data_IF_480100792783
#
_entry.id   IF_480100792783
#
_cell.length_a   1.000
_cell.length_b   1.000
_cell.length_c   1.000
_cell.angle_alpha   90.00
_cell.angle_beta   90.00
_cell.angle_gamma   90.00
#
_symmetry.space_group_name_H-M   'P 1'
#
loop_
_entity.id
_entity.type
_entity.pdbx_description
1 polymer ?
#
# COMPACT_ATOMS: atom_id res chain seq x y z
N UNK A 1 -13.91 -5.64 -3.21
CA UNK A 1 -13.86 -5.47 -2.16
C UNK A 1 -14.17 -4.34 -1.25
N UNK A 2 -15.48 -3.95 -0.33
CA UNK A 2 -15.94 -2.51 0.32
C UNK A 2 -15.38 -2.94 1.51
N UNK A 3 -14.85 -2.33 2.33
CA UNK A 3 -14.04 -2.38 3.62
C UNK A 3 -14.45 -1.07 3.98
N UNK A 4 -14.37 -1.12 5.83
CA UNK A 4 -14.47 0.70 6.28
C UNK A 4 -13.44 0.80 7.00
N UNK A 5 -12.79 1.74 7.02
CA UNK A 5 -11.44 2.27 7.43
C UNK A 5 -11.97 3.42 8.71
N UNK A 6 -11.92 2.70 9.69
CA UNK A 6 -11.94 3.78 11.22
C UNK A 6 -10.69 3.12 11.78
N UNK A 7 -10.52 4.04 12.86
CA UNK A 7 -9.81 3.73 14.33
C UNK A 7 -10.97 2.60 14.72
N UNK A 8 -10.22 1.52 15.39
CA UNK A 8 -11.06 0.14 16.13
C UNK A 8 -9.83 -0.27 16.96
N UNK A 9 -8.52 0.32 17.42
CA UNK A 9 -7.86 0.39 18.02
C UNK A 9 -7.72 1.11 19.40
N UNK A 10 -8.87 2.13 19.47
CA UNK A 10 -9.63 3.35 20.78
C UNK A 10 -7.74 3.76 20.54
N UNK A 11 -6.97 4.09 19.56
CA UNK A 11 -5.31 4.59 20.09
C UNK A 11 -4.49 3.58 20.63
N UNK A 12 -4.80 2.39 21.14
CA UNK A 12 -4.07 1.51 21.41
C UNK A 12 -3.13 1.04 20.51
N UNK A 13 -1.64 0.42 21.33
CA UNK A 13 -0.56 -0.26 19.73
C UNK A 13 -1.20 -1.16 19.48
N UNK A 14 -1.04 -1.45 18.22
CA UNK A 14 -1.23 -2.62 17.65
C UNK A 14 0.24 -3.33 17.33
N UNK A 15 0.04 -4.05 18.30
CA UNK A 15 1.63 -5.21 18.65
C UNK A 15 1.92 -5.78 17.41
N UNK A 16 2.51 -5.47 16.11
CA UNK A 16 2.79 -5.50 14.97
C UNK A 16 1.63 -6.68 14.20
N UNK A 17 0.60 -7.54 14.85
CA UNK A 17 -0.34 -8.25 14.20
C UNK A 17 -1.40 -7.25 13.80
N UNK A 18 -1.08 -6.11 13.52
CA UNK A 18 -2.64 -5.79 12.80
C UNK A 18 -2.23 -4.76 12.09
N UNK A 19 -3.31 -4.20 10.94
CA UNK A 19 -3.03 -3.41 10.11
C UNK A 19 -3.38 -1.86 10.18
N UNK A 20 -2.68 -1.31 10.04
CA UNK A 20 -2.39 -0.15 10.10
C UNK A 20 -3.60 1.32 10.05
N UNK A 21 -4.26 0.51 9.09
CA UNK A 21 -5.63 1.28 9.02
C UNK A 21 -6.63 1.53 10.13
N UNK A 22 -6.32 0.60 11.19
CA UNK A 22 -7.18 0.30 11.96
C UNK A 22 -6.31 1.59 13.41
N UNK A 23 -6.08 2.22 13.04
CA UNK A 23 -5.41 3.10 14.08
C UNK A 23 -4.66 4.72 13.45
N UNK A 24 -4.65 5.23 14.44
CA UNK A 24 -4.23 7.15 14.35
C UNK A 24 -3.02 7.24 13.78
N UNK A 25 -2.51 6.27 13.77
CA UNK A 25 -0.87 6.34 13.36
C UNK A 25 -0.92 7.02 12.28
N UNK A 26 0.11 7.46 11.34
CA UNK A 26 0.71 7.97 9.57
C UNK A 26 0.50 6.56 9.13
N UNK A 27 -0.05 6.31 8.19
CA UNK A 27 0.32 5.41 6.71
C UNK A 27 0.92 5.75 6.20
N UNK A 28 2.44 4.83 6.03
CA UNK A 28 3.53 5.47 5.12
C UNK A 28 3.12 4.91 3.55
N UNK A 29 3.59 5.41 2.87
CA UNK A 29 3.89 5.61 1.35
C UNK A 29 3.62 4.36 0.78
N UNK A 30 2.74 3.52 -0.06
CA UNK A 30 2.24 2.57 -0.35
C UNK A 30 2.03 2.15 -1.68
N UNK A 31 1.89 1.12 -2.47
CA UNK A 31 0.60 0.90 -3.20
C UNK A 31 0.19 -0.33 -2.74
N UNK A 32 -1.37 -0.63 -2.52
CA UNK A 32 -1.93 -1.80 -2.07
C UNK A 32 -2.03 -3.02 -2.98
N UNK A 33 -2.98 -4.31 -2.51
CA UNK A 33 -2.68 -5.29 -3.69
C UNK A 33 -3.85 -5.41 -4.84
N UNK A 34 -4.25 -3.95 -5.40
CA UNK A 34 -4.74 -3.84 -6.26
C UNK A 34 -4.77 -3.07 -6.96
N UNK A 35 -5.91 -2.88 -7.94
CA UNK A 35 -5.23 -1.70 -9.69
C UNK A 35 -5.79 0.05 -9.00
N UNK A 36 -7.11 -0.51 -8.41
CA UNK A 36 -7.50 0.77 -8.36
C UNK A 36 -7.76 0.72 -6.81
N UNK A 37 -7.58 2.00 -6.07
CA UNK A 37 -7.81 2.25 -4.59
C UNK A 37 -8.97 3.00 -4.81
N UNK A 38 -10.15 3.05 -4.13
CA UNK A 38 -11.48 3.90 -3.97
C UNK A 38 -11.44 4.35 -2.31
N UNK A 39 -11.67 5.69 -2.09
CA UNK A 39 -11.94 5.94 -0.88
C UNK A 39 -13.15 6.77 -1.02
N UNK A 40 -14.39 6.60 -0.01
CA UNK A 40 -15.70 7.61 0.18
C UNK A 40 -15.24 8.15 0.98
N UNK A 41 -15.55 9.62 2.25
CA UNK A 41 -15.26 9.85 3.64
C UNK A 41 -16.45 10.23 3.57
N UNK A 42 -17.05 9.37 4.22
CA UNK A 42 -18.23 9.17 5.50
C UNK A 42 -18.17 10.72 6.44
N UNK A 43 -17.18 10.14 7.17
CA UNK A 43 -16.62 11.52 8.35
C UNK A 43 -15.18 11.79 7.97
N UNK A 44 -14.57 13.12 8.36
CA UNK A 44 -13.44 13.18 8.36
C UNK A 44 -12.83 12.92 10.23
N UNK A 45 -11.55 13.32 10.39
CA UNK A 45 -11.02 13.54 11.59
C UNK A 45 -11.10 14.88 12.31
N UNK A 46 -10.89 14.86 13.59
CA UNK A 46 -11.35 15.77 14.09
C UNK A 46 -10.23 16.81 13.92
N UNK A 47 -8.98 16.18 13.44
CA UNK A 47 -7.53 16.64 13.39
C UNK A 47 -6.37 15.65 12.77
N UNK A 48 -5.67 16.63 11.33
CA UNK A 48 -4.82 15.69 10.20
C UNK A 48 -5.99 14.62 9.32
N UNK A 49 -5.17 13.56 8.98
CA UNK A 49 -5.79 12.74 8.27
C UNK A 49 -6.04 12.32 7.09
N UNK A 50 -5.21 13.71 6.61
CA UNK A 50 -5.03 13.76 4.85
C UNK A 50 -4.54 13.06 4.55
N UNK A 51 -5.40 13.21 2.93
CA UNK A 51 -4.72 11.60 2.09
C UNK A 51 -3.55 12.23 1.23
N UNK A 52 -2.66 11.70 0.87
CA UNK A 52 -1.30 11.72 -0.12
C UNK A 52 -1.13 11.19 -0.97
N UNK A 53 -1.01 11.32 -2.64
CA UNK A 53 -0.57 10.80 -3.54
C UNK A 53 0.25 10.89 -3.85
N UNK A 54 1.26 10.22 -4.71
CA UNK A 54 2.36 10.52 -5.25
C UNK A 54 2.38 9.88 -6.50
N UNK A 55 3.06 9.88 -7.90
CA UNK A 55 3.03 9.56 -8.95
C UNK A 55 4.59 8.60 -8.87
N UNK A 56 4.60 7.13 -9.30
CA UNK A 56 5.55 6.55 -8.98
C UNK A 56 6.41 6.80 -10.22
N UNK A 57 6.08 7.82 -11.37
CA UNK A 57 6.52 8.12 -12.39
C UNK A 57 7.39 9.20 -12.34
N UNK A 58 7.05 10.36 -11.41
CA UNK A 58 7.80 11.37 -10.79
C UNK A 58 8.61 11.03 -10.68
N UNK A 59 8.83 9.92 -9.02
CA UNK A 59 9.79 9.67 -8.41
C UNK A 59 10.96 9.42 -9.35
N UNK A 60 10.41 8.32 -10.38
CA UNK A 60 11.73 7.02 -11.43
C UNK A 60 12.39 8.36 -11.65
N UNK A 61 11.24 9.07 -12.38
CA UNK A 61 12.37 10.40 -12.98
C UNK A 61 13.48 11.18 -12.29
N UNK A 62 13.05 11.56 -11.26
CA UNK A 62 13.74 11.91 -10.42
C UNK A 62 14.92 11.83 -9.70
N UNK A 63 14.79 10.47 -9.00
CA UNK A 63 15.66 9.28 -8.65
C UNK A 63 16.90 8.93 -9.92
N UNK A 64 16.35 9.02 -11.10
CA UNK A 64 17.03 8.71 -12.31
C UNK A 64 18.12 10.18 -12.33
N UNK A 65 17.72 11.23 -12.50
CA UNK A 65 18.54 12.69 -12.04
C UNK A 65 19.26 12.62 -11.22
N UNK A 66 18.61 12.63 -9.73
CA UNK A 66 19.42 12.47 -8.59
C UNK A 66 19.83 11.81 -8.00
N UNK A 67 19.66 10.19 -8.09
CA UNK A 67 20.14 9.44 -7.57
C UNK A 67 19.86 8.15 -8.37
N UNK A 68 20.44 7.77 -8.80
CA UNK A 68 20.41 6.97 -10.32
C UNK A 68 21.17 5.04 -9.99
N UNK A 69 21.84 5.66 -8.25
CA UNK A 69 22.02 4.24 -7.40
C UNK A 69 21.10 3.84 -6.86
N UNK A 70 20.67 4.64 -6.59
CA UNK A 70 19.23 4.17 -5.40
C UNK A 70 17.98 3.59 -6.67
N UNK A 71 18.08 4.41 -7.61
CA UNK A 71 16.87 3.81 -8.10
C UNK A 71 17.19 2.33 -8.87
N UNK A 72 18.64 2.03 -9.11
CA UNK A 72 19.35 0.71 -9.41
C UNK A 72 18.61 -0.45 -8.13
N UNK A 73 18.85 0.01 -7.18
CA UNK A 73 18.49 -0.65 -5.94
C UNK A 73 16.48 -1.10 -6.08
N UNK A 74 16.28 -0.27 -6.39
CA UNK A 74 14.41 -0.42 -6.45
C UNK A 74 14.67 -0.97 -8.20
N UNK A 75 15.42 -1.15 -8.81
CA UNK A 75 14.81 -1.84 -10.14
C UNK A 75 15.52 -3.83 -9.71
N UNK A 76 16.31 -4.19 -8.79
CA UNK A 76 16.60 -5.09 -8.23
C UNK A 76 15.88 -6.16 -7.95
N UNK A 77 15.75 -7.43 -8.15
CA UNK A 77 14.46 -8.02 -7.46
C UNK A 77 14.83 -8.80 -6.16
N UNK A 78 15.85 -7.82 -4.92
CA UNK A 78 15.97 -8.23 -4.23
C UNK A 78 15.53 -7.61 -2.53
N UNK A 79 13.93 -7.24 -2.73
CA UNK A 79 12.90 -6.34 -1.75
C UNK A 79 11.95 -7.99 -1.68
N UNK A 80 11.52 -8.12 -0.39
CA UNK A 80 10.75 -8.95 0.45
C UNK A 80 9.61 -8.43 1.05
N UNK A 81 8.67 -8.92 0.30
CA UNK A 81 6.88 -8.88 1.06
C UNK A 81 6.64 -9.41 2.02
N UNK A 82 5.96 -9.66 2.85
CA UNK A 82 5.17 -9.96 4.13
C UNK A 82 4.00 -10.51 3.57
N UNK A 83 3.05 -11.49 2.91
CA UNK A 83 1.63 -11.95 2.04
C UNK A 83 0.58 -11.44 3.57
N UNK A 84 0.85 -11.72 5.02
CA UNK A 84 0.65 -11.57 6.31
C UNK A 84 -1.14 -12.19 5.84
N UNK A 85 -0.95 -13.63 5.63
CA UNK A 85 -1.74 -14.65 5.25
C UNK A 85 -2.70 -14.85 3.87
N UNK A 86 -2.64 -13.95 3.30
CA UNK A 86 -3.17 -14.20 1.97
C UNK A 86 -1.80 -14.71 1.07
N UNK A 87 -1.72 -15.89 1.71
CA UNK A 87 -0.63 -16.89 0.72
C UNK A 87 -1.60 -18.24 0.13
N UNK A 88 -1.52 -18.63 -1.12
CA UNK A 88 -2.07 -18.92 -1.95
C UNK A 88 -1.32 -20.51 -1.50
N UNK A 89 -1.92 -21.55 -1.89
CA UNK A 89 -1.34 -23.07 -1.90
C UNK A 89 -0.21 -23.19 -2.25
N UNK A 90 0.74 -23.77 -1.85
CA UNK A 90 2.47 -24.25 -2.59
C UNK A 90 3.16 -22.75 -2.70
N UNK A 91 2.34 -21.88 -1.96
CA UNK A 91 3.60 -20.36 -1.89
C UNK A 91 4.27 -20.03 -0.57
N UNK A 92 5.46 -19.76 -1.02
CA UNK A 92 5.91 -18.86 0.76
C UNK A 92 4.77 -17.98 1.12
N UNK A 93 5.31 -17.76 2.82
CA UNK A 93 4.46 -16.48 3.23
C UNK A 93 5.08 -15.09 2.41
N UNK A 94 6.10 -15.29 2.03
CA UNK A 94 6.55 -13.83 1.68
C UNK A 94 6.57 -14.08 -0.38
N UNK A 95 6.71 -12.81 -0.70
CA UNK A 95 7.40 -12.69 -2.03
C UNK A 95 8.65 -11.84 -2.36
N UNK A 96 9.19 -12.58 -3.32
CA UNK A 96 10.52 -11.67 -3.93
C UNK A 96 10.42 -10.65 -4.86
N UNK A 97 11.03 -9.30 -4.73
CA UNK A 97 9.74 -8.50 -6.04
C UNK A 97 11.23 -7.14 -6.36
N UNK A 98 11.25 -6.58 -7.47
CA UNK A 98 11.45 -5.06 -7.04
C UNK A 98 10.63 -4.57 -6.96
N UNK A 99 11.25 -3.31 -7.05
CA UNK A 99 10.25 -2.38 -6.36
C UNK A 99 9.53 -1.44 -7.45
N UNK A 100 10.58 -1.47 -8.26
CA UNK A 100 10.42 -0.86 -10.03
C UNK A 100 9.99 -2.07 -10.73
N UNK A 101 8.68 -2.23 -11.87
CA UNK A 101 8.51 -3.24 -12.92
C UNK A 101 8.43 -2.12 -14.33
N UNK A 102 9.16 -2.64 -15.55
CA UNK A 102 9.15 -2.40 -16.86
C UNK A 102 8.50 -3.75 -17.67
N UNK A 103 7.13 -3.34 -18.35
CA UNK A 103 6.23 -4.44 -18.73
C UNK A 103 6.06 -3.85 -20.02
N UNK A 104 5.90 -4.55 -21.19
CA UNK A 104 5.17 -3.99 -22.42
C UNK A 104 5.23 -2.29 -22.75
N UNK A 105 5.85 -1.76 -22.33
CA UNK A 105 6.46 -0.20 -22.61
C UNK A 105 5.74 0.65 -21.64
N UNK A 106 5.30 -0.11 -20.02
CA UNK A 106 4.79 0.70 -18.91
C UNK A 106 5.53 0.00 -17.60
N UNK A 107 5.56 1.58 -17.26
CA UNK A 107 6.10 1.52 -15.58
C UNK A 107 5.35 1.13 -14.75
N UNK A 108 5.24 0.06 -13.93
CA UNK A 108 4.75 0.22 -12.12
C UNK A 108 5.70 -0.27 -11.35
N UNK A 109 5.25 -0.10 -10.51
CA UNK A 109 5.80 -0.21 -8.70
C UNK A 109 4.63 -0.70 -8.05
N UNK A 110 5.44 -1.78 -7.03
CA UNK A 110 5.17 -1.97 -5.63
C UNK A 110 6.30 -1.79 -4.55
N UNK A 111 5.25 -1.07 -4.06
CA UNK A 111 6.14 -0.59 -2.35
C UNK A 111 5.19 -0.14 -1.11
N UNK A 112 6.19 -0.58 -0.48
CA UNK A 112 5.81 0.16 0.93
C UNK A 112 6.57 -0.15 1.87
N UNK A 113 7.00 1.03 2.49
CA UNK A 113 8.01 1.16 3.42
C UNK A 113 7.71 0.19 4.68
N UNK A 114 6.31 -0.27 5.61
CA UNK A 114 6.04 -0.81 6.41
C UNK A 114 6.66 -2.21 6.45
N UNK A 115 6.83 -2.51 5.15
CA UNK A 115 6.82 -4.52 5.48
C UNK A 115 8.31 -4.67 5.60
N UNK A 116 9.00 -3.70 6.23
CA UNK A 116 10.36 -3.84 6.68
C UNK A 116 9.93 -4.52 8.12
N UNK A 117 9.35 -3.67 8.94
CA UNK A 117 9.05 -4.46 9.94
C UNK A 117 8.10 -5.29 9.75
N UNK A 118 7.59 -5.81 9.04
CA UNK A 118 6.80 -7.03 8.43
C UNK A 118 7.94 -8.55 8.98
N UNK A 119 8.77 -8.12 8.41
CA UNK A 119 9.94 -8.97 8.25
C UNK A 119 10.88 -9.70 8.42
N UNK A 120 10.30 -8.91 10.21
CA UNK A 120 11.21 -9.27 11.22
C UNK A 120 11.19 -10.26 11.74
N UNK A 121 9.97 -11.35 11.76
CA UNK A 121 9.70 -12.53 11.99
C UNK A 121 10.52 -13.94 10.92
N UNK A 122 10.80 -13.25 10.15
CA UNK A 122 11.59 -13.90 8.76
C UNK A 122 13.04 -13.79 8.85
N UNK A 123 13.37 -13.04 9.55
CA UNK A 123 14.97 -12.61 10.01
C UNK A 123 15.33 -13.14 11.18
N UNK A 124 13.95 -13.26 12.09
CA UNK A 124 14.15 -13.87 13.52
C UNK A 124 14.47 -15.33 13.17
N UNK A 125 13.11 -15.97 12.42
CA UNK A 125 13.60 -17.41 11.91
C UNK A 125 14.48 -17.90 10.81
N UNK A 126 15.55 -16.59 10.32
CA UNK A 126 16.54 -16.78 9.66
C UNK A 126 15.97 -17.33 7.88
N UNK A 127 14.71 -17.24 7.62
CA UNK A 127 14.15 -18.01 6.88
C UNK A 127 14.40 -16.52 5.40
N UNK A 128 14.81 -15.67 5.69
CA UNK A 128 15.52 -13.84 4.97
C UNK A 128 16.61 -13.47 5.49
N UNK A 129 17.43 -12.83 4.56
CA UNK A 129 18.59 -12.22 4.76
C UNK A 129 18.06 -10.62 5.19
N UNK A 130 18.67 -9.76 6.12
CA UNK A 130 18.42 -8.34 6.31
C UNK A 130 18.52 -7.83 5.53
N UNK A 131 18.37 -6.53 5.29
CA UNK A 131 18.57 -5.77 4.02
C UNK A 131 19.79 -4.91 4.52
N UNK A 132 20.71 -5.05 3.32
CA UNK A 132 22.15 -4.42 3.48
C UNK A 132 21.85 -2.43 3.83
N UNK A 133 23.07 -2.51 3.97
CA UNK A 133 22.85 -0.51 4.15
C UNK A 133 22.06 -0.09 2.82
N UNK A 134 22.78 -0.44 1.69
CA UNK A 134 22.31 0.35 0.58
C UNK A 134 20.59 0.18 0.38
N UNK A 135 19.96 -0.67 0.80
CA UNK A 135 18.75 -1.27 0.97
C UNK A 135 17.71 -0.57 1.78
N UNK A 136 18.82 -0.43 3.19
CA UNK A 136 17.98 0.57 3.93
C UNK A 136 18.06 1.90 3.17
N UNK A 137 19.16 2.39 2.92
CA UNK A 137 19.20 4.09 3.01
C UNK A 137 18.43 4.38 1.28
N UNK A 138 18.03 3.48 0.48
CA UNK A 138 17.00 3.01 -0.59
C UNK A 138 15.81 3.22 -0.04
N UNK A 139 15.65 2.50 1.30
CA UNK A 139 13.98 3.08 1.75
C UNK A 139 13.97 4.88 2.34
N UNK A 140 14.93 5.41 2.90
CA UNK A 140 15.06 6.26 3.74
C UNK A 140 15.05 7.49 2.63
N UNK A 141 15.42 7.36 1.30
CA UNK A 141 15.49 8.19 0.16
C UNK A 141 14.28 7.72 -0.76
N UNK A 142 13.47 6.83 -0.29
CA UNK A 142 12.14 6.43 -0.81
C UNK A 142 11.11 7.68 -0.57
N UNK A 143 11.25 7.30 1.03
CA UNK A 143 10.20 8.03 1.95
C UNK A 143 10.89 9.99 2.02
N UNK A 144 11.62 9.90 1.47
CA UNK A 144 12.04 11.50 1.15
C UNK A 144 11.75 11.96 0.15
N UNK A 145 11.44 11.30 -1.61
CA UNK A 145 11.23 11.60 -2.79
C UNK A 145 9.69 11.73 -2.51
N UNK A 146 9.24 10.64 -1.61
CA UNK A 146 7.15 10.99 -0.94
C UNK A 146 7.04 12.21 -1.21
N UNK A 147 7.65 12.42 0.39
CA UNK A 147 6.88 13.68 0.94
C UNK A 147 7.51 14.88 0.30
N UNK A 148 8.54 14.75 -0.55
CA UNK A 148 8.85 15.82 -1.14
C UNK A 148 8.20 15.94 -2.84
N UNK A 149 7.23 15.37 -3.34
CA UNK A 149 6.63 14.81 -4.52
C UNK A 149 4.90 14.69 -4.35
N UNK A 150 4.58 14.16 -3.07
CA UNK A 150 3.12 14.22 -2.94
C UNK A 150 2.79 15.16 -3.29
N UNK A 151 1.51 15.01 -3.44
CA UNK A 151 -0.05 15.83 -3.39
C UNK A 151 -0.63 15.54 -1.90
N UNK A 152 -1.29 16.55 -1.06
CA UNK A 152 -1.64 16.48 -0.19
C UNK A 152 -3.05 16.60 0.00
N UNK A 153 -4.36 16.78 0.20
CA UNK A 153 -5.36 16.37 0.03
C UNK A 153 -6.21 16.13 1.33
N UNK A 154 -7.52 17.10 1.84
CA UNK A 154 -8.27 16.64 2.82
C UNK A 154 -9.68 15.94 2.22
N UNK A 155 -9.87 15.09 1.63
CA UNK A 155 -11.23 14.46 1.78
C UNK A 155 -12.25 15.00 2.48
N UNK A 156 -13.43 16.07 1.88
CA UNK A 156 -14.74 16.13 2.55
C UNK A 156 -15.85 15.29 2.89
N UNK A 157 -16.82 15.25 3.75
CA UNK A 157 -17.52 14.14 3.30
C UNK A 157 -18.34 14.14 2.36
N UNK A 158 -18.51 13.21 1.55
CA UNK A 158 -19.21 12.77 0.33
C UNK A 158 -18.07 13.28 -0.86
N UNK A 159 -16.97 13.21 -0.35
CA UNK A 159 -15.50 12.97 -1.24
C UNK A 159 -15.64 11.97 -1.65
N UNK A 160 -15.15 11.37 -3.05
CA UNK A 160 -14.71 9.99 -3.52
C UNK A 160 -13.36 10.07 -4.16
N UNK A 161 -12.28 9.67 -4.02
CA UNK A 161 -10.95 9.54 -4.57
C UNK A 161 -10.51 8.30 -5.27
N UNK A 162 -9.90 8.17 -6.38
CA UNK A 162 -9.87 7.10 -6.95
C UNK A 162 -8.40 7.30 -7.23
N UNK A 163 -7.66 5.90 -6.87
CA UNK A 163 -6.18 5.79 -6.54
C UNK A 163 -5.87 5.20 -7.63
N UNK A 164 -4.73 4.89 -9.28
CA UNK A 164 -4.27 4.50 -9.61
C UNK A 164 -2.81 3.34 -9.19
N UNK A 165 -3.21 2.47 -8.32
CA UNK A 165 -2.26 1.80 -7.56
C UNK A 165 -1.51 1.41 -8.37
N UNK A 166 -1.54 0.63 -9.44
CA UNK A 166 -0.59 0.49 -9.96
C UNK A 166 0.69 1.25 -10.63
N UNK A 167 0.69 2.65 -10.58
CA UNK A 167 1.78 4.03 -10.57
C UNK A 167 1.80 4.88 -9.92
N UNK A 168 0.83 4.65 -8.85
CA UNK A 168 0.87 5.93 -7.61
C UNK A 168 0.79 5.17 -6.01
N UNK A 169 1.60 5.65 -5.01
CA UNK A 169 1.86 5.69 -4.01
C UNK A 169 0.76 6.37 -3.07
N UNK A 170 0.04 5.96 -2.38
CA UNK A 170 -0.69 6.49 -1.43
C UNK A 170 -0.50 6.34 0.33
N UNK A 171 -1.00 7.63 1.29
CA UNK A 171 -0.20 7.65 2.28
C UNK A 171 -1.40 8.54 3.14
N UNK A 172 -1.27 8.34 4.13
CA UNK A 172 -2.16 9.06 4.69
C UNK A 172 -1.60 9.62 6.35
N UNK A 173 -1.87 10.97 6.41
CA UNK A 173 -1.07 11.52 8.15
C UNK A 173 -1.45 10.51 9.07
N UNK A 174 -0.83 11.37 9.89
CA UNK A 174 -1.54 10.69 11.77
C UNK A 174 -2.92 11.90 11.66
N UNK A 175 -3.57 11.03 12.38
CA UNK A 175 -4.83 11.75 12.71
C UNK A 175 -5.29 11.85 14.47
N UNK A 176 -6.03 12.49 15.03
CA UNK A 176 -6.47 12.51 15.87
C UNK A 176 -8.61 12.64 16.00
N UNK A 177 -8.90 11.36 16.25
CA UNK A 177 -10.35 11.44 16.84
C UNK A 177 -10.94 12.28 17.30
N UNK A 178 -12.76 12.58 17.28
CA UNK A 178 -13.32 13.26 18.53
C UNK A 178 -13.49 11.91 19.49
N UNK A 179 -13.44 12.82 21.00
CA UNK A 179 -14.01 12.00 21.74
C UNK A 179 -15.33 11.12 21.62
N UNK A 180 -16.23 12.32 20.89
CA UNK A 180 -17.56 11.75 20.53
C UNK A 180 -17.71 10.68 19.45
N UNK A 181 -17.86 9.22 19.71
CA UNK A 181 -17.62 8.27 19.18
C UNK A 181 -18.69 8.70 17.75
N UNK A 182 -19.20 9.24 17.83
CA UNK A 182 -20.41 9.62 16.23
C UNK A 182 -19.56 10.33 15.29
N UNK A 183 -18.64 11.02 15.92
CA UNK A 183 -17.63 12.01 15.07
C UNK A 183 -16.25 11.40 14.69
N UNK A 184 -16.10 10.09 14.78
CA UNK A 184 -14.83 9.65 14.34
C UNK A 184 -14.79 9.79 12.98
N UNK A 185 -13.08 9.63 12.40
CA UNK A 185 -12.96 9.69 10.98
C UNK A 185 -13.60 8.12 10.70
N UNK A 186 -13.95 8.45 9.00
CA UNK A 186 -15.07 6.97 8.87
C UNK A 186 -14.58 7.01 7.40
N UNK A 187 -14.03 6.26 6.39
CA UNK A 187 -14.02 6.26 5.36
C UNK A 187 -14.28 4.87 4.91
N UNK A 188 -15.16 4.83 3.75
CA UNK A 188 -15.41 3.26 2.72
C UNK A 188 -13.96 3.36 1.73
N UNK A 189 -13.33 2.25 1.74
CA UNK A 189 -12.35 1.71 1.12
C UNK A 189 -12.89 0.80 -0.26
N UNK A 190 -12.96 1.01 -1.24
CA UNK A 190 -13.44 0.21 -2.48
C UNK A 190 -11.86 -0.65 -3.01
N UNK A 191 -11.87 -1.52 -3.39
CA UNK A 191 -10.40 -2.30 -3.79
C UNK A 191 -11.45 -3.12 -4.91
N UNK A 192 -10.54 -2.82 -6.46
CA UNK A 192 -11.12 -2.78 -7.63
C UNK A 192 -10.04 -3.42 -8.69
N UNK A 193 -9.82 -4.43 -8.92
CA UNK A 193 -9.02 -5.05 -9.74
C UNK A 193 -9.76 -4.36 -11.56
N UNK A 194 -8.72 -4.27 -12.32
CA UNK A 194 -8.96 -4.01 -13.75
C UNK A 194 -8.10 -5.49 -14.53
N UNK A 195 -8.60 -6.11 -15.10
CA UNK A 195 -7.89 -7.18 -16.30
C UNK A 195 -7.39 -6.63 -17.30
N UNK A 196 -5.77 -7.11 -17.67
CA UNK A 196 -5.51 -6.77 -18.79
C UNK A 196 -6.64 -7.06 -20.13
N UNK A 197 -7.28 -7.76 -20.24
CA UNK A 197 -8.14 -8.54 -21.36
C UNK A 197 -9.92 -7.45 -21.18
N UNK A 198 -9.36 -6.45 -20.05
CA UNK A 198 -10.96 -5.75 -20.13
C UNK A 198 -9.96 -4.19 -19.94
N UNK A 199 -9.21 -4.34 -20.62
CA UNK A 199 -8.34 -2.90 -20.86
C UNK A 199 -7.17 -2.18 -19.48
N UNK A 200 -7.16 -3.33 -18.51
CA UNK A 200 -6.66 -2.54 -17.18
C UNK A 200 -5.49 -2.30 -17.81
N UNK A 201 -4.53 -1.95 -16.69
CA UNK A 201 -2.82 -1.83 -17.16
C UNK A 201 -2.07 -2.99 -16.84
N UNK A 202 -1.41 -3.55 -18.26
CA UNK A 202 -0.29 -4.53 -18.12
C UNK A 202 0.69 -5.12 -17.28
N UNK A 203 0.19 -5.90 -16.17
CA UNK A 203 1.09 -6.08 -15.21
C UNK A 203 1.92 -7.32 -15.29
N UNK A 204 3.29 -7.45 -15.18
CA UNK A 204 4.31 -8.89 -15.25
C UNK A 204 3.88 -9.91 -14.25
N UNK A 205 2.34 -9.32 -13.82
CA UNK A 205 1.89 -10.99 -12.80
C UNK A 205 1.22 -12.20 -14.03
N UNK A 206 1.38 -13.29 -13.35
CA UNK A 206 0.60 -14.33 -14.02
C UNK A 206 -0.76 -14.31 -13.86
N UNK A 207 -1.57 -13.44 -13.07
CA UNK A 207 -2.68 -12.87 -12.94
C UNK A 207 -3.11 -11.79 -13.36
N UNK A 208 -2.63 -11.30 -14.15
CA UNK A 208 -2.69 -10.09 -14.82
C UNK A 208 -4.05 -10.15 -15.98
N UNK A 209 -4.56 -11.20 -16.56
CA UNK A 209 -5.92 -11.40 -16.68
C UNK A 209 -6.72 -11.89 -16.47
N UNK A 210 -6.92 -12.20 -15.17
CA UNK A 210 -7.86 -12.70 -14.15
C UNK A 210 -8.53 -11.08 -13.72
N UNK A 211 -10.24 -11.53 -13.78
CA UNK A 211 -11.28 -10.42 -12.97
C UNK A 211 -11.07 -10.08 -11.81
N UNK A 212 -10.72 -10.77 -11.10
CA UNK A 212 -10.68 -11.08 -9.96
C UNK A 212 -9.35 -11.60 -9.26
N UNK A 213 -8.44 -10.76 -8.88
CA UNK A 213 -7.29 -10.75 -8.62
C UNK A 213 -6.24 -9.91 -7.53
N UNK A 214 -5.14 -10.39 -6.87
CA UNK A 214 -4.70 -9.57 -6.21
C UNK A 214 -5.30 -10.16 -4.46
N UNK A 215 -5.36 -8.99 -3.26
CA UNK A 215 -6.36 -8.94 -2.27
C UNK A 215 -7.50 -8.89 -2.45
N UNK A 216 -7.88 -8.48 -3.91
CA UNK A 216 -9.76 -8.55 -4.37
C UNK A 216 -10.10 -10.49 -3.77
N UNK A 217 -9.58 -10.92 -4.14
CA UNK A 217 -10.14 -12.71 -4.04
C UNK A 217 -8.37 -13.25 -3.97
N UNK A 218 -8.39 -14.42 -2.80
CA UNK A 218 -7.22 -15.13 -2.66
C UNK A 218 -7.84 -16.43 -2.69
N UNK A 219 -7.54 -17.32 -3.84
CA UNK A 219 -8.20 -18.78 -4.20
C UNK A 219 -9.76 -18.28 -4.46
N UNK A 220 -10.60 -19.46 -4.04
CA UNK A 220 -11.94 -19.30 -4.22
C UNK A 220 -12.74 -18.34 -2.76
N UNK A 221 -11.63 -18.13 -1.67
CA UNK A 221 -12.69 -17.59 -0.57
C UNK A 221 -13.74 -16.26 -0.89
N UNK A 222 -14.78 -16.71 -0.38
CA UNK A 222 -16.25 -16.00 -0.31
C UNK A 222 -15.57 -14.24 0.17
N UNK A 223 -16.43 -13.47 -0.95
CA UNK A 223 -16.50 -12.40 -0.63
C UNK A 223 -17.02 -12.29 1.09
N UNK A 224 -16.45 -11.22 1.35
CA UNK A 224 -16.85 -10.86 3.19
C UNK A 224 -16.63 -9.44 3.01
N UNK A 225 -17.67 -9.10 3.87
CA UNK A 225 -17.91 -7.49 3.46
C UNK A 225 -18.36 -7.12 5.21
N UNK A 226 -16.99 -7.11 6.33
CA UNK A 226 -17.12 -6.62 7.76
C UNK A 226 -17.50 -5.51 7.92
N UNK A 227 -18.77 -4.97 8.59
CA UNK A 227 -19.40 -4.14 9.41
C UNK A 227 -18.65 -3.24 10.13
N UNK A 228 -17.53 -3.54 10.31
CA UNK A 228 -17.01 -3.09 11.57
C UNK A 228 -15.51 -2.38 11.04
N UNK A 229 -14.51 -3.26 10.40
CA UNK A 229 -13.73 -3.09 9.53
C UNK A 229 -13.29 -4.26 8.53
N UNK A 230 -12.49 -4.19 7.81
CA UNK A 230 -11.83 -4.96 7.18
C UNK A 230 -10.73 -5.64 7.48
#
# INVERSE_FOLDING_TARGET
MLGHIKDLAEGKEVNGKGRIYRTQKAQTYHTDESDIVGLLCLHQAMEGGESQVVSSHNIYNTLRRERPDVLRQLCFPHWFYDRKGETSEGQNEWMRTPGYYWYKGRLSMKWDSYYVGALHRFWDAGLLPQYTDAQREAIQVMEEMCRRLSLEMTLQQGDIQFVANTHNLHARSAYKDDNDVTKKRWLQRLWLATSEEEGGWPLPFADSRYSKRGDVQVNETPESYPTEAE
#
